data_IF_017832017834
#
_entry.id   IF_017832017834
#
_cell.length_a   1.000
_cell.length_b   1.000
_cell.length_c   1.000
_cell.angle_alpha   90.00
_cell.angle_beta   90.00
_cell.angle_gamma   90.00
#
_symmetry.space_group_name_H-M   'P 1'
#
loop_
_entity.id
_entity.type
_entity.pdbx_description
1 polymer ?
#
# COMPACT_ATOMS: atom_id res chain seq x y z
N UNK A 1 16.77 -10.91 32.55
CA UNK A 1 16.17 -11.88 31.55
C UNK A 1 17.66 -11.08 30.41
N UNK A 2 18.38 -12.22 29.59
CA UNK A 2 19.38 -11.73 28.75
C UNK A 2 18.69 -11.32 27.89
N UNK A 3 18.87 -10.13 26.73
CA UNK A 3 18.23 -10.23 25.36
C UNK A 3 18.41 -11.18 24.64
N UNK A 4 19.24 -11.72 24.52
CA UNK A 4 19.86 -12.57 23.15
C UNK A 4 18.60 -13.53 22.87
N UNK A 5 17.78 -13.76 24.10
CA UNK A 5 16.95 -15.22 23.82
C UNK A 5 15.12 -14.30 23.36
N UNK A 6 15.33 -13.32 23.01
CA UNK A 6 13.96 -12.46 22.69
C UNK A 6 13.93 -12.54 20.90
N UNK A 7 13.02 -12.51 21.00
CA UNK A 7 12.54 -12.36 19.42
C UNK A 7 12.87 -10.99 18.86
N UNK A 8 13.38 -11.16 17.37
CA UNK A 8 13.20 -9.64 16.52
C UNK A 8 11.74 -9.80 16.41
N UNK A 9 10.84 -9.08 16.21
CA UNK A 9 9.45 -8.53 15.77
C UNK A 9 9.63 -7.69 14.54
N UNK A 10 8.64 -8.38 14.11
CA UNK A 10 8.35 -7.74 12.38
C UNK A 10 7.09 -7.20 12.51
N UNK A 11 6.78 -6.04 12.24
CA UNK A 11 5.06 -5.19 11.88
C UNK A 11 5.17 -5.27 10.44
N UNK A 12 3.74 -6.34 10.55
CA UNK A 12 3.51 -6.35 8.80
C UNK A 12 4.14 -7.32 8.08
N UNK A 13 3.47 -8.32 7.46
CA UNK A 13 3.70 -9.68 6.75
C UNK A 13 3.22 -9.26 5.04
N UNK A 14 3.55 -7.82 4.59
CA UNK A 14 3.73 -7.82 3.24
C UNK A 14 5.11 -8.22 3.05
N UNK A 15 5.54 -7.71 1.45
CA UNK A 15 6.57 -8.35 1.30
C UNK A 15 8.28 -7.82 1.60
N UNK A 16 8.23 -6.70 2.14
CA UNK A 16 8.90 -6.02 3.16
C UNK A 16 9.08 -6.93 4.34
N UNK A 17 8.30 -7.44 5.09
CA UNK A 17 8.15 -7.91 6.24
C UNK A 17 8.55 -9.07 6.25
N UNK A 18 8.10 -10.15 5.01
CA UNK A 18 8.06 -11.43 5.03
C UNK A 18 9.75 -11.83 4.52
N UNK A 19 10.02 -11.02 3.69
CA UNK A 19 11.75 -10.70 3.28
C UNK A 19 12.76 -10.52 4.40
N UNK A 20 12.70 -9.75 5.54
CA UNK A 20 12.95 -9.61 7.00
C UNK A 20 13.30 -11.14 7.57
N UNK A 21 11.85 -11.54 7.58
CA UNK A 21 11.68 -12.79 8.51
C UNK A 21 12.88 -14.39 7.63
N UNK A 22 12.51 -13.94 6.14
CA UNK A 22 13.36 -14.95 5.81
C UNK A 22 15.02 -14.51 6.05
N UNK A 23 15.64 -12.95 5.94
CA UNK A 23 16.99 -13.03 5.93
C UNK A 23 17.13 -12.99 7.15
N UNK A 24 16.26 -12.84 8.72
CA UNK A 24 16.07 -13.99 10.08
C UNK A 24 16.63 -14.82 10.38
N UNK A 25 16.03 -15.92 9.26
CA UNK A 25 16.07 -17.35 9.56
C UNK A 25 17.59 -17.83 8.93
N UNK A 26 17.88 -16.88 7.56
CA UNK A 26 19.06 -17.37 6.98
C UNK A 26 20.10 -17.05 8.15
N UNK A 27 20.63 -16.15 9.13
CA UNK A 27 20.95 -15.73 10.32
C UNK A 27 21.00 -16.63 11.58
N UNK A 28 20.32 -17.47 11.37
CA UNK A 28 19.69 -18.18 12.94
C UNK A 28 19.06 -17.49 13.61
N UNK A 29 18.13 -16.20 13.64
CA UNK A 29 17.78 -15.53 14.31
C UNK A 29 16.01 -15.64 14.24
N UNK A 30 15.56 -15.20 15.53
CA UNK A 30 14.51 -15.99 15.94
C UNK A 30 13.71 -14.33 15.25
N UNK A 31 12.28 -14.65 13.73
CA UNK A 31 11.63 -13.51 13.72
C UNK A 31 9.94 -13.42 14.41
N UNK A 32 9.39 -13.06 14.87
CA UNK A 32 8.39 -12.84 15.12
C UNK A 32 7.56 -11.84 14.36
N UNK A 33 6.95 -12.44 13.60
CA UNK A 33 5.44 -11.40 12.26
C UNK A 33 4.12 -11.38 12.98
N UNK A 34 4.03 -10.07 12.91
CA UNK A 34 2.52 -9.69 13.28
C UNK A 34 1.61 -9.16 12.14
N UNK A 35 1.25 -9.58 11.78
CA UNK A 35 0.01 -8.95 10.78
C UNK A 35 -1.44 -8.60 10.91
N UNK A 36 -1.75 -7.30 10.79
CA UNK A 36 -2.82 -7.22 11.48
C UNK A 36 -4.08 -7.38 10.59
N UNK A 37 -3.95 -8.14 9.14
CA UNK A 37 -4.69 -8.73 8.21
C UNK A 37 -5.19 -10.42 8.85
N UNK A 38 -6.47 -10.83 8.22
CA UNK A 38 -6.71 -12.44 8.04
C UNK A 38 -5.52 -12.84 7.33
N UNK A 39 -4.60 -12.62 6.57
CA UNK A 39 -3.79 -12.87 5.42
C UNK A 39 -2.46 -12.00 5.30
N UNK A 40 -1.30 -12.86 5.07
CA UNK A 40 -0.43 -12.08 4.76
C UNK A 40 -0.50 -11.04 3.48
N UNK A 41 -0.13 -9.97 3.51
CA UNK A 41 -0.11 -8.62 2.39
C UNK A 41 -1.37 -8.41 2.07
N UNK A 42 -2.18 -8.07 3.57
CA UNK A 42 -3.70 -7.93 3.51
C UNK A 42 -3.90 -6.81 2.88
N UNK A 43 -2.96 -5.28 2.74
CA UNK A 43 -3.07 -4.40 2.17
C UNK A 43 -3.00 -4.55 0.13
N UNK A 44 -2.38 -5.18 0.16
CA UNK A 44 -2.29 -5.70 -1.22
C UNK A 44 -3.71 -6.59 -1.86
N UNK A 45 -4.07 -6.97 -1.36
CA UNK A 45 -5.47 -7.54 -1.75
C UNK A 45 -6.41 -6.76 -2.28
N UNK A 46 -6.36 -5.24 -1.53
CA UNK A 46 -7.52 -4.00 -1.86
C UNK A 46 -7.07 -3.41 -3.25
N UNK A 47 -5.80 -3.49 -3.72
CA UNK A 47 -5.22 -3.13 -5.14
C UNK A 47 -4.87 -4.25 -5.48
N UNK A 48 -5.85 -5.90 -5.43
CA UNK A 48 -4.99 -6.77 -6.35
C UNK A 48 -5.17 -6.58 -7.86
N UNK A 49 -6.39 -6.14 -8.38
CA UNK A 49 -6.64 -5.88 -9.30
C UNK A 49 -5.31 -4.66 -9.90
N UNK A 50 -4.56 -4.36 -9.62
CA UNK A 50 -4.18 -3.28 -10.10
C UNK A 50 -2.56 -3.81 -10.87
N UNK A 51 -1.79 -3.62 -11.90
CA UNK A 51 -0.69 -4.40 -11.81
C UNK A 51 0.40 -3.50 -11.66
N UNK A 52 1.53 -3.94 -11.47
CA UNK A 52 2.51 -3.17 -11.10
C UNK A 52 3.58 -2.86 -12.30
N UNK A 53 4.40 -2.15 -11.64
CA UNK A 53 5.36 -1.42 -13.04
C UNK A 53 6.62 -2.14 -12.60
N UNK A 54 7.24 -3.14 -11.69
CA UNK A 54 8.19 -3.83 -11.45
C UNK A 54 7.65 -5.07 -11.66
N UNK A 55 8.82 -5.66 -12.66
CA UNK A 55 8.58 -6.79 -13.35
C UNK A 55 9.16 -7.62 -12.05
N UNK A 56 8.62 -9.09 -12.41
CA UNK A 56 8.94 -10.22 -11.00
C UNK A 56 10.42 -10.22 -10.19
N UNK A 57 11.49 -10.37 -11.50
CA UNK A 57 13.29 -9.87 -10.67
C UNK A 57 13.44 -8.86 -9.91
N UNK A 58 12.16 -8.01 -9.69
CA UNK A 58 12.29 -6.35 -8.90
C UNK A 58 11.77 -7.50 -7.36
N UNK A 59 10.50 -8.04 -7.75
CA UNK A 59 9.40 -8.02 -6.77
C UNK A 59 9.44 -9.48 -5.37
N UNK A 60 10.57 -10.38 -6.01
CA UNK A 60 10.80 -11.42 -5.20
C UNK A 60 12.29 -11.23 -4.98
N UNK A 61 12.59 -11.62 -3.29
CA UNK A 61 13.35 -11.36 -2.22
C UNK A 61 14.34 -12.68 -2.21
N UNK A 62 15.45 -13.07 -2.47
CA UNK A 62 16.19 -14.16 -3.06
C UNK A 62 16.40 -15.46 -1.49
N UNK A 63 16.30 -14.56 -0.44
CA UNK A 63 16.18 -15.22 0.75
C UNK A 63 14.53 -16.08 0.72
N UNK A 64 13.86 -15.08 0.74
CA UNK A 64 12.74 -15.57 0.37
C UNK A 64 12.90 -16.83 -1.12
N UNK A 65 12.81 -16.83 -1.79
CA UNK A 65 13.01 -17.80 -3.18
C UNK A 65 13.95 -19.31 -1.97
N UNK A 66 14.48 -18.89 -2.01
CA UNK A 66 15.67 -20.19 -0.97
C UNK A 66 14.36 -20.58 -0.33
N UNK A 67 13.73 -20.24 0.75
CA UNK A 67 12.62 -20.76 1.66
C UNK A 67 11.79 -21.44 0.64
N UNK A 68 11.87 -20.83 -0.55
CA UNK A 68 10.13 -21.83 -1.26
C UNK A 68 10.76 -22.27 -2.23
N UNK A 69 12.12 -22.73 -2.59
CA UNK A 69 12.79 -23.80 -3.16
C UNK A 69 12.50 -24.97 -2.51
N UNK A 70 12.52 -25.71 -1.80
CA UNK A 70 12.69 -27.06 -1.21
C UNK A 70 10.77 -27.39 -1.16
N UNK A 71 10.14 -26.36 -1.45
CA UNK A 71 8.85 -26.57 -1.55
C UNK A 71 7.88 -26.91 -2.98
N UNK A 72 8.81 -27.08 -3.76
CA UNK A 72 8.11 -27.21 -5.44
C UNK A 72 7.69 -26.10 -6.01
N UNK A 73 7.90 -24.54 -5.00
CA UNK A 73 7.76 -23.65 -5.44
C UNK A 73 8.73 -23.28 -7.36
N UNK A 74 7.55 -23.09 -8.17
CA UNK A 74 8.44 -22.07 -9.55
C UNK A 74 8.16 -21.21 -9.75
N UNK A 75 9.81 -20.24 -9.56
CA UNK A 75 9.24 -18.50 -9.72
C UNK A 75 8.61 -18.02 -11.13
N UNK A 76 7.53 -17.16 -10.47
CA UNK A 76 7.34 -16.77 -11.95
C UNK A 76 8.34 -16.28 -13.31
N UNK A 77 7.77 -16.09 -14.19
CA UNK A 77 8.70 -15.52 -15.75
C UNK A 77 9.36 -13.90 -15.02
N UNK A 78 10.46 -14.05 -15.05
CA UNK A 78 11.40 -13.21 -14.22
C UNK A 78 11.21 -11.26 -14.75
N UNK A 79 10.67 -11.20 -16.07
CA UNK A 79 10.63 -10.24 -17.15
C UNK A 79 9.34 -9.49 -16.89
N UNK A 80 7.99 -10.74 -16.65
CA UNK A 80 6.80 -10.63 -16.72
C UNK A 80 6.27 -9.36 -15.45
N UNK A 81 5.23 -8.51 -15.37
CA UNK A 81 4.57 -8.01 -14.33
C UNK A 81 3.37 -8.33 -13.90
N UNK A 82 3.31 -8.53 -12.73
CA UNK A 82 2.40 -9.43 -12.02
C UNK A 82 1.39 -8.23 -12.04
N UNK A 83 0.02 -8.54 -11.62
CA UNK A 83 -0.47 -7.50 -10.23
C UNK A 83 -0.53 -7.98 -8.93
N UNK A 84 -1.39 -6.81 -8.27
CA UNK A 84 -1.17 -6.96 -6.89
C UNK A 84 -1.68 -8.56 -6.30
N UNK A 85 -2.78 -9.49 -6.97
CA UNK A 85 -3.09 -10.25 -7.03
C UNK A 85 -2.06 -11.40 -6.90
N UNK A 86 -1.41 -11.18 -8.31
CA UNK A 86 -0.54 -12.46 -8.41
C UNK A 86 0.80 -12.12 -7.50
N UNK A 87 0.96 -11.25 -7.04
CA UNK A 87 1.54 -11.08 -5.81
C UNK A 87 1.71 -11.91 -4.87
N UNK A 88 0.19 -11.78 -4.30
CA UNK A 88 -0.26 -12.45 -3.25
C UNK A 88 -0.66 -14.00 -3.67
N UNK A 89 -0.95 -14.14 -4.56
CA UNK A 89 -1.28 -16.05 -4.83
C UNK A 89 -0.25 -16.65 -5.55
N UNK A 90 1.17 -15.81 -6.39
CA UNK A 90 2.20 -16.32 -6.54
C UNK A 90 3.24 -17.07 -5.71
N UNK A 91 3.46 -15.67 -5.01
CA UNK A 91 4.61 -15.24 -4.23
C UNK A 91 4.39 -15.03 -2.74
N UNK A 92 3.59 -14.56 -1.98
CA UNK A 92 3.64 -13.91 -0.91
C UNK A 92 2.59 -15.15 0.35
N UNK A 93 1.47 -15.56 -0.33
CA UNK A 93 0.70 -16.83 0.09
C UNK A 93 1.78 -18.03 0.19
N UNK A 94 2.24 -18.71 -0.84
CA UNK A 94 3.02 -19.49 -0.88
C UNK A 94 4.34 -19.57 0.13
N UNK A 95 5.06 -18.34 0.56
CA UNK A 95 6.08 -17.96 1.55
C UNK A 95 5.70 -18.07 2.86
N UNK A 96 4.68 -17.22 2.89
CA UNK A 96 3.91 -17.41 4.57
C UNK A 96 3.30 -18.83 4.79
N UNK A 97 3.50 -19.75 4.04
CA UNK A 97 3.13 -21.33 4.25
C UNK A 97 3.63 -22.17 4.16
N UNK A 98 4.93 -21.99 4.15
CA UNK A 98 6.34 -22.44 4.76
C UNK A 98 6.42 -22.47 5.76
N UNK A 99 6.59 -24.02 6.54
CA UNK A 99 7.01 -23.67 8.04
C UNK A 99 7.76 -23.12 8.85
N UNK A 100 8.70 -22.65 8.17
CA UNK A 100 10.16 -21.65 9.18
C UNK A 100 9.17 -20.26 9.32
N UNK A 101 8.07 -19.70 8.08
CA UNK A 101 7.82 -18.36 8.22
C UNK A 101 6.00 -18.80 9.51
N UNK A 102 5.65 -19.73 8.95
CA UNK A 102 3.96 -20.25 9.35
C UNK A 102 4.07 -20.07 10.90
N UNK A 103 5.30 -20.88 11.40
CA UNK A 103 5.57 -21.08 12.99
C UNK A 103 5.79 -19.77 13.80
N UNK A 104 5.59 -18.25 12.73
CA UNK A 104 6.28 -17.49 13.44
C UNK A 104 5.49 -15.79 12.98
N UNK A 105 4.14 -16.66 12.58
CA UNK A 105 3.52 -15.86 11.61
C UNK A 105 2.01 -15.66 12.83
N UNK A 106 1.72 -14.06 13.00
CA UNK A 106 0.31 -14.19 14.04
C UNK A 106 0.00 -12.85 12.90
N UNK A 107 -1.38 -13.85 12.37
CA UNK A 107 -2.37 -13.14 11.61
C UNK A 107 -3.55 -12.59 13.18
N UNK A 108 -4.20 -11.48 12.44
CA UNK A 108 -5.09 -10.75 13.02
C UNK A 108 -4.60 -10.21 14.17
N UNK A 109 -3.44 -9.74 14.19
CA UNK A 109 -2.42 -9.67 15.13
C UNK A 109 -1.86 -8.29 14.94
N UNK A 110 -2.53 -6.78 15.05
CA UNK A 110 -2.41 -5.69 15.22
C UNK A 110 -1.46 -5.06 16.29
N UNK A 111 -0.40 -4.74 16.05
CA UNK A 111 0.60 -3.66 16.83
C UNK A 111 0.42 -2.66 16.84
N UNK A 112 -0.52 -2.19 18.24
CA UNK A 112 -0.97 -0.77 18.25
C UNK A 112 -0.26 0.33 18.85
N UNK A 113 1.02 -0.45 19.62
CA UNK A 113 2.16 0.51 20.23
C UNK A 113 3.35 -0.01 20.38
N UNK A 114 4.40 0.71 20.47
CA UNK A 114 5.95 -0.04 20.73
C UNK A 114 6.49 1.39 21.61
N UNK A 115 7.27 0.41 22.51
CA UNK A 115 7.77 1.46 23.94
C UNK A 115 8.90 0.60 23.90
N UNK A 116 9.97 0.76 25.25
CA UNK A 116 10.82 0.15 25.98
C UNK A 116 10.02 -0.26 27.08
N UNK A 117 10.35 -1.35 27.64
CA UNK A 117 9.46 -1.70 28.71
C UNK A 117 10.44 -1.33 30.39
N UNK A 118 9.48 -0.81 31.19
CA UNK A 118 9.96 -0.49 32.34
C UNK A 118 10.18 1.17 31.62
N UNK A 119 10.37 1.87 30.42
CA UNK A 119 11.04 2.88 30.54
C UNK A 119 9.56 3.62 29.83
N UNK A 120 8.83 4.71 30.64
CA UNK A 120 8.37 6.10 30.35
C UNK A 120 8.68 7.43 29.70
N UNK A 121 7.93 7.98 29.35
CA UNK A 121 8.42 9.69 28.71
C UNK A 121 9.67 10.23 29.61
N UNK A 122 9.33 9.85 30.67
CA UNK A 122 10.48 10.63 31.58
C UNK A 122 11.51 9.73 32.06
N UNK A 123 11.83 9.00 31.97
CA UNK A 123 12.97 7.97 31.89
C UNK A 123 13.99 7.71 30.52
N UNK A 124 14.78 8.40 30.82
CA UNK A 124 15.91 8.30 29.49
C UNK A 124 17.19 6.91 30.08
N UNK A 125 17.44 6.78 31.17
CA UNK A 125 18.95 6.17 31.56
C UNK A 125 18.41 5.10 31.53
N UNK A 126 19.49 3.99 30.63
CA UNK A 126 19.39 3.22 30.06
C UNK A 126 18.46 2.26 29.12
N UNK A 127 17.89 3.43 28.83
CA UNK A 127 16.16 3.06 27.96
C UNK A 127 16.95 2.27 26.65
N UNK A 128 18.15 2.47 25.81
CA UNK A 128 18.46 1.79 25.06
C UNK A 128 19.11 0.36 25.37
N UNK A 129 18.97 -0.52 26.52
CA UNK A 129 19.57 -1.24 27.00
C UNK A 129 18.14 -2.11 27.29
N UNK A 130 17.02 -1.55 27.32
CA UNK A 130 15.89 -2.09 28.22
C UNK A 130 15.10 -2.63 26.97
N UNK A 131 14.55 -4.42 26.64
CA UNK A 131 13.88 -4.52 25.91
C UNK A 131 12.42 -4.30 25.15
N UNK A 132 12.39 -3.91 23.88
CA UNK A 132 11.11 -3.91 23.29
C UNK A 132 9.61 -4.07 24.10
N UNK A 133 9.09 -3.47 24.13
CA UNK A 133 7.58 -3.87 24.64
C UNK A 133 6.24 -3.61 23.38
N UNK A 134 5.70 -4.70 22.69
CA UNK A 134 4.83 -4.37 21.54
C UNK A 134 3.08 -4.71 22.26
N UNK A 135 2.75 -3.48 22.22
CA UNK A 135 1.22 -3.79 22.36
C UNK A 135 0.82 -4.39 21.23
N UNK A 136 0.41 -5.83 21.63
CA UNK A 136 -0.50 -6.48 19.87
C UNK A 136 -1.82 -6.76 20.47
N UNK A 137 -2.92 -5.67 19.53
CA UNK A 137 -4.45 -5.87 19.59
C UNK A 137 -4.57 -7.54 18.76
N UNK A 138 -5.44 -8.46 19.27
CA UNK A 138 -5.62 -9.89 18.48
C UNK A 138 -7.01 -10.33 19.13
N UNK A 139 -7.50 -11.45 18.37
CA UNK A 139 -9.31 -11.67 18.76
C UNK A 139 -9.51 -12.02 20.13
N UNK A 140 -8.55 -12.37 20.60
CA UNK A 140 -8.51 -12.77 22.08
C UNK A 140 -7.95 -11.58 23.39
N UNK A 141 -8.07 -10.07 22.62
CA UNK A 141 -8.05 -8.56 23.31
C UNK A 141 -6.45 -8.50 22.98
N UNK A 142 -5.83 -7.43 23.78
CA UNK A 142 -4.72 -6.97 24.03
C UNK A 142 -3.41 -7.84 24.61
N UNK A 143 -2.43 -7.89 24.27
CA UNK A 143 -1.72 -8.42 24.84
C UNK A 143 0.31 -7.37 24.43
N UNK A 144 0.68 -7.77 25.59
CA UNK A 144 2.16 -6.96 25.88
C UNK A 144 3.41 -8.14 25.15
N UNK A 145 4.02 -8.04 24.22
CA UNK A 145 5.38 -9.06 23.58
C UNK A 145 6.52 -8.38 23.48
N UNK A 146 7.60 -9.14 24.26
CA UNK A 146 9.05 -8.13 24.45
C UNK A 146 9.40 -8.44 23.27
N UNK A 147 10.09 -7.60 23.02
CA UNK A 147 11.32 -8.38 22.00
C UNK A 147 12.79 -7.30 21.59
N UNK A 148 13.92 -7.98 21.35
CA UNK A 148 14.94 -7.69 21.59
C UNK A 148 15.11 -6.18 20.44
N UNK A 149 14.47 -6.17 19.37
CA UNK A 149 14.49 -5.49 18.21
C UNK A 149 13.18 -5.68 17.42
N UNK A 150 13.10 -4.50 16.98
CA UNK A 150 11.42 -4.33 16.16
C UNK A 150 11.76 -3.58 14.65
N UNK A 151 11.44 -4.17 13.58
CA UNK A 151 11.40 -3.89 11.84
C UNK A 151 10.07 -3.46 11.76
N UNK A 152 10.09 -2.46 11.47
CA UNK A 152 8.64 -1.74 10.82
C UNK A 152 8.57 -1.77 9.38
N UNK A 153 7.78 -2.47 8.99
CA UNK A 153 7.65 -3.45 7.91
C UNK A 153 5.78 -2.90 7.51
N UNK A 154 4.90 -2.73 8.63
CA UNK A 154 3.95 -2.01 8.15
C UNK A 154 2.81 -1.39 7.21
N UNK A 155 3.90 -0.81 6.11
CA UNK A 155 3.69 -0.22 4.55
C UNK A 155 2.88 1.71 5.44
N UNK A 156 2.58 2.30 4.15
CA UNK A 156 2.04 3.29 4.46
C UNK A 156 0.18 3.53 3.98
N UNK A 157 -0.28 2.20 3.57
CA UNK A 157 -1.70 1.76 3.13
C UNK A 157 -2.70 2.31 4.27
N UNK A 158 -2.51 2.09 5.44
CA UNK A 158 -3.90 2.54 6.46
C UNK A 158 -3.69 4.12 6.47
N UNK A 159 -2.70 5.28 6.36
CA UNK A 159 -2.03 6.08 6.25
C UNK A 159 -2.18 6.70 5.08
N UNK A 160 -3.41 7.69 4.44
CA UNK A 160 -3.45 8.00 3.68
C UNK A 160 -3.00 9.29 3.20
N UNK A 161 -2.32 10.19 2.12
CA UNK A 161 -1.98 11.25 1.60
C UNK A 161 -3.41 12.24 1.91
N UNK A 162 -4.09 12.79 2.86
CA UNK A 162 -4.58 13.36 2.67
C UNK A 162 -5.21 14.83 1.56
N UNK A 163 -6.30 15.26 1.13
CA UNK A 163 -6.74 16.06 0.00
C UNK A 163 -6.03 17.28 0.54
N UNK A 164 -6.43 17.76 1.78
CA UNK A 164 -6.20 19.06 2.40
C UNK A 164 -4.51 19.11 1.49
N UNK A 165 -4.73 21.44 2.19
CA UNK A 165 -3.64 21.57 1.32
C UNK A 165 -1.81 21.14 2.76
N UNK A 166 -2.24 21.68 3.85
CA UNK A 166 -1.20 21.61 4.72
C UNK A 166 -0.61 19.73 4.92
N UNK A 167 -1.15 18.85 4.35
CA UNK A 167 -0.90 17.40 4.46
C UNK A 167 -1.67 16.59 5.66
N UNK A 168 -2.71 17.34 5.99
CA UNK A 168 -3.65 17.02 6.92
C UNK A 168 -4.87 17.27 6.74
N UNK A 169 -6.38 16.30 6.74
CA UNK A 169 -7.49 16.62 6.03
C UNK A 169 -8.10 17.58 5.94
N UNK A 170 -8.75 17.93 4.86
CA UNK A 170 -9.19 19.76 4.54
C UNK A 170 -10.44 19.01 5.16
N UNK A 171 -10.85 20.60 5.82
CA UNK A 171 -12.26 20.45 6.62
C UNK A 171 -13.72 19.45 5.62
N UNK A 172 -13.73 18.94 6.44
CA UNK A 172 -15.06 17.96 6.37
C UNK A 172 -14.76 16.86 5.68
N UNK A 173 -13.13 16.47 5.16
CA UNK A 173 -12.93 15.38 4.71
C UNK A 173 -12.98 14.41 5.03
N UNK A 174 -12.92 14.22 6.65
CA UNK A 174 -13.22 12.99 7.25
C UNK A 174 -14.73 12.59 7.32
N UNK A 175 -15.22 13.55 7.39
CA UNK A 175 -16.83 13.03 7.77
C UNK A 175 -17.66 12.72 6.05
N UNK A 176 -16.41 13.22 5.12
CA UNK A 176 -17.30 12.34 3.65
C UNK A 176 -16.30 11.20 3.25
N UNK A 177 -15.62 10.43 4.02
CA UNK A 177 -14.87 9.33 4.04
C UNK A 177 -15.62 8.69 3.20
N UNK A 178 -16.40 7.58 3.79
CA UNK A 178 -17.30 6.97 2.55
C UNK A 178 -17.54 7.17 1.69
N UNK A 179 -17.05 8.55 0.94
CA UNK A 179 -17.35 8.77 -0.50
C UNK A 179 -15.85 9.57 -1.34
N UNK A 180 -14.69 8.90 -1.05
CA UNK A 180 -13.62 9.26 -0.91
C UNK A 180 -12.82 7.92 -1.07
N UNK A 181 -12.28 7.27 -1.98
CA UNK A 181 -11.52 6.65 -2.66
C UNK A 181 -9.47 6.71 -2.56
N UNK A 182 -8.88 6.29 -1.17
CA UNK A 182 -7.94 6.65 -0.66
C UNK A 182 -6.88 5.75 -1.49
N UNK A 183 -7.17 4.93 -2.16
CA UNK A 183 -6.48 3.49 -2.70
C UNK A 183 -6.87 3.95 -4.81
N UNK A 184 -6.64 2.92 -5.37
CA UNK A 184 -7.00 2.53 -6.85
C UNK A 184 -7.84 1.47 -6.47
N UNK A 185 -9.27 2.05 -6.73
CA UNK A 185 -10.59 1.78 -6.81
C UNK A 185 -10.69 0.94 -8.15
N UNK A 186 -11.06 -0.72 -7.95
CA UNK A 186 -11.73 -1.62 -9.15
C UNK A 186 -12.77 -0.89 -9.72
N UNK A 187 -12.14 -0.11 -10.19
CA UNK A 187 -13.88 0.67 -11.23
C UNK A 187 -14.32 0.12 -12.63
N UNK A 188 -13.09 -1.02 -13.03
CA UNK A 188 -14.08 -1.82 -14.11
C UNK A 188 -14.51 -2.95 -13.73
N UNK A 189 -14.23 -3.31 -11.97
CA UNK A 189 -14.41 -4.70 -11.27
C UNK A 189 -15.64 -4.36 -10.51
N UNK A 190 -15.78 -4.49 -9.47
CA UNK A 190 -15.97 -4.35 -8.17
C UNK A 190 -16.88 -3.19 -7.75
N UNK A 191 -16.18 -1.97 -8.35
CA UNK A 191 -16.34 -0.72 -8.01
C UNK A 191 -17.26 -0.01 -9.24
N UNK A 192 -17.13 -0.11 -9.99
CA UNK A 192 -18.03 0.22 -11.30
C UNK A 192 -19.32 1.01 -10.95
N UNK A 193 -20.65 0.07 -10.11
CA UNK A 193 -21.61 0.53 -9.74
C UNK A 193 -21.46 2.03 -9.04
N UNK A 194 -20.21 2.26 -8.33
CA UNK A 194 -20.40 3.44 -7.93
C UNK A 194 -19.71 4.88 -8.47
N UNK A 195 -19.15 4.22 -9.57
CA UNK A 195 -18.17 5.38 -10.46
C UNK A 195 -19.47 6.03 -12.27
N UNK A 196 -19.91 4.25 -12.81
CA UNK A 196 -20.17 4.45 -13.91
C UNK A 196 -21.31 5.21 -13.72
N UNK A 197 -21.66 6.46 -14.93
CA UNK A 197 -22.71 7.62 -15.26
C UNK A 197 -22.21 8.79 -14.29
N UNK A 198 -20.68 8.88 -13.47
CA UNK A 198 -21.16 9.84 -12.88
C UNK A 198 -19.87 10.26 -12.96
N UNK A 199 -20.07 11.95 -12.28
CA UNK A 199 -19.11 12.93 -12.13
C UNK A 199 -17.50 12.39 -11.13
N UNK A 200 -16.73 11.89 -11.72
CA UNK A 200 -15.61 11.52 -11.13
C UNK A 200 -14.25 12.39 -10.73
N UNK A 201 -14.08 12.74 -9.95
CA UNK A 201 -12.75 13.68 -9.31
C UNK A 201 -11.61 12.74 -9.40
N UNK A 202 -10.70 12.42 -9.74
CA UNK A 202 -9.16 11.96 -9.40
C UNK A 202 -8.35 13.21 -8.60
N UNK A 203 -7.85 13.65 -7.32
CA UNK A 203 -6.87 14.04 -6.91
C UNK A 203 -5.61 13.51 -6.58
N UNK A 204 -4.77 13.79 -7.24
CA UNK A 204 -3.04 13.84 -6.63
C UNK A 204 -2.52 13.58 -8.57
N UNK A 205 -0.73 13.47 -8.07
CA UNK A 205 -0.57 13.06 -9.62
C UNK A 205 0.41 11.88 -9.47
N UNK A 206 0.20 11.41 -8.56
CA UNK A 206 0.93 9.93 -8.26
C UNK A 206 0.30 8.70 -9.08
N UNK A 207 0.98 7.84 -9.34
CA UNK A 207 1.02 6.75 -10.58
C UNK A 207 -0.57 6.14 -9.96
N UNK A 208 -1.10 6.55 -8.59
CA UNK A 208 -2.03 5.45 -8.27
C UNK A 208 -3.32 6.32 -9.07
N UNK A 209 -3.08 7.76 -8.97
CA UNK A 209 -4.19 8.63 -9.70
C UNK A 209 -3.98 8.39 -11.28
N UNK A 210 -2.96 7.87 -11.87
CA UNK A 210 -2.73 7.37 -13.18
C UNK A 210 -3.21 6.49 -13.57
N UNK A 211 -3.49 4.96 -12.78
CA UNK A 211 -4.15 3.79 -12.86
C UNK A 211 -5.47 4.15 -12.91
N UNK A 212 -6.23 5.20 -12.14
CA UNK A 212 -7.25 4.92 -11.72
C UNK A 212 -8.16 6.29 -13.04
N UNK A 213 -7.16 7.30 -13.25
CA UNK A 213 -7.67 7.45 -14.53
C UNK A 213 -7.66 6.79 -15.67
N UNK A 214 -6.70 6.00 -16.07
CA UNK A 214 -6.98 5.13 -17.02
C UNK A 214 -8.31 4.08 -16.96
N UNK A 215 -8.16 3.90 -15.76
CA UNK A 215 -9.62 2.89 -15.99
C UNK A 215 -10.86 3.58 -16.33
N UNK A 216 -11.05 4.86 -15.36
CA UNK A 216 -12.01 5.55 -15.13
C UNK A 216 -12.41 6.15 -16.84
N UNK A 217 -11.43 6.26 -17.50
CA UNK A 217 -11.01 6.67 -19.06
C UNK A 217 -11.78 5.70 -19.74
N UNK A 218 -11.48 4.27 -19.82
CA UNK A 218 -12.25 3.10 -20.16
C UNK A 218 -13.32 3.09 -19.43
N UNK A 219 -13.65 3.24 -18.16
CA UNK A 219 -14.98 3.17 -17.85
C UNK A 219 -16.34 4.29 -18.36
N UNK A 220 -15.41 5.22 -18.68
CA UNK A 220 -15.97 6.41 -19.20
C UNK A 220 -16.43 6.11 -20.84
N UNK A 221 -15.89 5.36 -21.67
CA UNK A 221 -15.60 4.99 -22.74
C UNK A 221 -16.94 4.17 -23.37
N UNK A 222 -17.49 3.06 -22.19
CA UNK A 222 -18.22 2.08 -22.39
C UNK A 222 -20.03 2.47 -21.67
N UNK A 223 -19.61 3.94 -20.50
CA UNK A 223 -20.74 4.26 -19.80
C UNK A 223 -20.43 6.21 -20.10
N UNK A 224 -21.18 6.49 -21.33
CA UNK A 224 -21.11 7.98 -21.57
C UNK A 224 -20.69 8.90 -21.00
N UNK A 225 -22.41 9.32 -20.30
CA UNK A 225 -22.11 9.36 -18.95
C UNK A 225 -21.46 10.22 -18.08
N UNK A 226 -20.20 9.09 -18.03
CA UNK A 226 -19.07 9.15 -16.96
C UNK A 226 -18.11 10.27 -17.18
N UNK A 227 -18.30 10.97 -16.35
CA UNK A 227 -17.34 12.07 -16.42
C UNK A 227 -15.87 12.48 -16.00
N UNK A 228 -14.77 12.23 -15.97
CA UNK A 228 -13.31 12.37 -15.39
C UNK A 228 -12.49 13.83 -15.23
N UNK A 229 -12.88 14.00 -14.64
CA UNK A 229 -12.18 15.16 -14.17
C UNK A 229 -10.62 14.67 -13.07
N UNK A 230 -9.68 15.65 -13.79
CA UNK A 230 -8.21 15.39 -12.93
C UNK A 230 -7.82 17.00 -12.28
N UNK A 231 -7.31 16.90 -10.83
CA UNK A 231 -7.21 17.78 -10.20
C UNK A 231 -5.47 17.42 -9.74
N UNK A 232 -4.74 18.79 -9.39
CA UNK A 232 -3.41 18.55 -9.23
C UNK A 232 -2.88 20.23 -8.45
N UNK A 233 -1.94 19.98 -7.38
CA UNK A 233 -1.60 20.82 -7.45
C UNK A 233 -0.24 21.79 -7.14
N UNK A 234 -0.33 20.98 -8.68
CA UNK A 234 1.19 21.46 -9.71
C UNK A 234 0.69 22.37 -10.68
N UNK A 235 1.25 23.58 -11.23
CA UNK A 235 0.76 24.07 -12.37
C UNK A 235 1.52 23.65 -13.93
N UNK A 236 2.56 22.35 -14.22
CA UNK A 236 2.68 21.76 -14.98
C UNK A 236 3.00 20.27 -14.55
N UNK A 237 2.54 19.97 -16.19
CA UNK A 237 2.53 18.42 -16.04
C UNK A 237 3.71 17.98 -16.96
N UNK A 238 4.78 18.56 -17.03
CA UNK A 238 5.88 17.86 -17.89
C UNK A 238 6.42 17.20 -16.91
N UNK A 239 6.75 17.49 -15.59
CA UNK A 239 7.35 16.51 -14.31
C UNK A 239 6.36 15.23 -14.00
N UNK A 240 5.33 15.66 -13.92
CA UNK A 240 4.16 14.41 -13.46
C UNK A 240 3.76 13.57 -14.18
N UNK A 241 3.91 13.70 -15.84
CA UNK A 241 4.14 12.60 -17.01
C UNK A 241 5.34 11.87 -16.99
N UNK A 242 6.28 11.67 -16.43
CA UNK A 242 7.47 11.10 -16.09
C UNK A 242 8.02 11.23 -17.57
N UNK A 243 9.50 10.47 -17.43
CA UNK A 243 10.46 10.46 -18.00
C UNK A 243 9.97 9.70 -19.83
N UNK A 244 8.39 9.33 -19.82
CA UNK A 244 8.13 8.85 -21.14
C UNK A 244 9.11 7.75 -21.70
N UNK A 245 9.26 7.49 -23.12
CA UNK A 245 10.40 6.73 -23.35
C UNK A 245 11.16 6.41 -22.99
N UNK A 246 12.08 7.35 -21.72
CA UNK A 246 13.36 7.32 -21.47
C UNK A 246 13.20 7.18 -19.57
N UNK A 247 11.74 6.80 -19.61
CA UNK A 247 11.14 6.37 -18.34
C UNK A 247 12.36 5.11 -17.67
N UNK A 248 12.87 4.67 -16.31
CA UNK A 248 13.75 3.56 -16.41
C UNK A 248 12.34 2.25 -15.94
N UNK A 249 11.33 2.93 -15.62
CA UNK A 249 10.26 1.48 -15.71
C UNK A 249 9.43 1.88 -16.82
N UNK A 250 9.75 0.76 -17.92
CA UNK A 250 9.18 0.91 -18.52
C UNK A 250 7.51 1.05 -18.95
N UNK A 251 6.87 0.06 -18.14
CA UNK A 251 5.82 0.53 -17.84
C UNK A 251 4.73 1.80 -17.35
N UNK A 252 5.64 2.45 -16.36
CA UNK A 252 5.34 3.91 -15.81
C UNK A 252 5.43 4.41 -16.97
N UNK A 253 6.46 4.56 -17.62
CA UNK A 253 6.60 5.44 -18.94
C UNK A 253 5.28 5.30 -20.20
N UNK A 254 5.13 3.96 -20.23
CA UNK A 254 3.69 3.53 -21.01
C UNK A 254 2.69 4.89 -20.42
N UNK A 255 2.55 4.21 -19.05
CA UNK A 255 0.92 4.67 -18.41
C UNK A 255 1.39 6.25 -18.53
N UNK A 256 2.23 6.88 -18.30
CA UNK A 256 2.32 8.21 -18.48
C UNK A 256 2.27 9.01 -20.16
N UNK A 257 2.15 8.20 -21.44
CA UNK A 257 1.96 8.71 -22.36
C UNK A 257 1.15 8.64 -22.57
N UNK A 258 -0.20 7.24 -22.21
CA UNK A 258 -1.65 7.04 -22.17
C UNK A 258 -2.24 8.39 -21.84
N UNK A 259 -1.50 8.59 -20.42
CA UNK A 259 -2.51 9.94 -19.74
C UNK A 259 -2.54 10.96 -20.99
N UNK A 260 -0.96 11.62 -21.31
CA UNK A 260 -1.22 12.46 -22.16
C UNK A 260 -1.95 12.42 -23.06
N UNK A 261 -2.34 11.15 -24.03
CA UNK A 261 -2.92 11.04 -25.14
C UNK A 261 -4.35 11.22 -24.62
N UNK A 262 -5.12 10.72 -23.39
CA UNK A 262 -6.33 11.03 -22.81
C UNK A 262 -6.64 12.51 -22.57
N UNK A 263 -5.69 13.22 -21.88
CA UNK A 263 -6.25 14.74 -21.99
C UNK A 263 -6.10 15.48 -23.14
N UNK A 264 -5.04 15.41 -24.44
CA UNK A 264 -4.93 15.44 -26.12
C UNK A 264 -6.63 15.31 -26.38
N UNK A 265 -7.07 14.39 -26.26
CA UNK A 265 -8.15 13.36 -27.00
C UNK A 265 -9.43 14.18 -25.82
N UNK A 266 -9.14 15.32 -24.91
CA UNK A 266 -10.09 15.83 -24.53
C UNK A 266 -10.97 14.76 -23.26
N UNK A 267 -10.25 13.25 -23.65
CA UNK A 267 -11.57 12.51 -22.38
C UNK A 267 -11.24 12.71 -20.87
N UNK A 268 -10.20 13.66 -20.25
CA UNK A 268 -10.15 13.85 -19.04
C UNK A 268 -10.14 15.16 -18.94
N UNK A 269 -10.71 15.99 -18.15
CA UNK A 269 -10.33 17.50 -18.08
C UNK A 269 -9.66 17.84 -16.83
N UNK A 270 -8.38 18.34 -17.43
CA UNK A 270 -7.74 18.46 -16.24
C UNK A 270 -7.93 20.23 -15.49
N UNK A 271 -7.36 20.47 -14.32
CA UNK A 271 -7.84 21.13 -13.14
C UNK A 271 -6.31 21.24 -12.55
N UNK A 272 -4.90 22.30 -12.94
CA UNK A 272 -4.39 22.53 -12.01
C UNK A 272 -3.76 23.60 -11.02
N UNK A 273 -3.09 23.63 -10.15
CA UNK A 273 -2.91 24.36 -9.03
C UNK A 273 -3.79 24.58 -8.04
N UNK A 274 -4.80 22.93 -8.22
CA UNK A 274 -5.89 23.37 -7.10
C UNK A 274 -5.29 23.05 -5.62
N UNK A 275 -5.55 23.67 -4.82
CA UNK A 275 -5.64 23.66 -3.06
C UNK A 275 -6.93 23.28 -2.69
N UNK A 276 -7.40 22.04 -1.70
CA UNK A 276 -8.40 21.79 -1.39
C UNK A 276 -8.08 22.05 0.43
N UNK A 277 -9.48 23.24 0.62
CA UNK A 277 -8.83 23.36 2.09
C UNK A 277 -10.19 23.09 2.74
N UNK A 278 -11.46 22.64 2.23
CA UNK A 278 -12.92 22.32 2.61
C UNK A 278 -13.84 21.28 1.52
N UNK A 279 -14.16 20.55 2.10
CA UNK A 279 -15.20 19.48 1.53
C UNK A 279 -16.51 19.48 1.85
N UNK A 280 -17.29 19.88 0.90
CA UNK A 280 -19.01 19.96 1.63
C UNK A 280 -19.64 19.09 1.13
N UNK A 281 -20.95 18.87 1.66
CA UNK A 281 -21.80 17.95 0.96
C UNK A 281 -23.04 19.05 0.28
N UNK A 282 -23.29 18.47 -1.20
CA UNK A 282 -24.45 19.43 -1.99
C UNK A 282 -25.04 18.49 -2.42
N UNK A 283 -26.35 19.10 -2.83
CA UNK A 283 -27.63 18.10 -3.69
C UNK A 283 -26.99 17.28 -4.79
N UNK A 284 -26.19 18.23 -5.28
CA UNK A 284 -24.89 17.36 -6.93
C UNK A 284 -23.63 16.77 -6.78
N UNK A 285 -23.01 16.52 -4.99
CA UNK A 285 -21.99 15.65 -4.31
C UNK A 285 -21.53 16.43 -4.06
N UNK A 286 -20.09 15.84 -3.56
CA UNK A 286 -19.35 16.50 -3.10
C UNK A 286 -18.61 17.75 -3.80
N UNK A 287 -18.47 19.15 -3.10
CA UNK A 287 -17.64 20.44 -3.68
C UNK A 287 -16.73 20.45 -2.59
N UNK A 288 -15.59 20.95 -3.63
CA UNK A 288 -14.17 21.20 -3.29
C UNK A 288 -13.91 22.53 -3.00
N UNK A 289 -13.54 23.14 -2.09
CA UNK A 289 -13.28 24.92 -1.66
C UNK A 289 -11.69 24.87 -1.42
#
# INVERSE_FOLDING_TARGET
MSMDHLPIAIVGAGPVGLAAAAHLLERGLAPMVFEAGATAGASIGRWGHVRMFSPWSFNIDAKAAALLAPTGWVAPPADAYPTGRDLLTQYLWPLAEVAPIRQRLHLNSRVVSVSRAGHDVMRTAQRGQAPFVLRVAGPEGERDVLARAVIDASGTYATPNWMGTHGIPALGEMASADRIAYSVPDVLGEARHRYANRRVLVLGSGHSAFNALHDLAELAAAEPRTQVLWAIRGVSLERILGGGKNDQLQERGKLGLVIRRLLDEGKIALHTGVHVDRIADSPEGLRLH
#
